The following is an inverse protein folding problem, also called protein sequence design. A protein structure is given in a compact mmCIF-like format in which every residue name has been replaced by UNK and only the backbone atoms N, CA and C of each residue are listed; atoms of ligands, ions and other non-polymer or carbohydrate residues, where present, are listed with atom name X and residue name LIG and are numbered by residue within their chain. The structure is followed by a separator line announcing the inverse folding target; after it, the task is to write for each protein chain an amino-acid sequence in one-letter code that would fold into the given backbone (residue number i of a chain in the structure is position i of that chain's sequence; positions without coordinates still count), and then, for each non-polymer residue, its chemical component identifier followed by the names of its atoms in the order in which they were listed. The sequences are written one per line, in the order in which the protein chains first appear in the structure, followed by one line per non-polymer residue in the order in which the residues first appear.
data_IF_338633306988
#
_entry.id   IF_338633306988
#
_cell.length_a   1.000
_cell.length_b   1.000
_cell.length_c   1.000
_cell.angle_alpha   90.00
_cell.angle_beta   90.00
_cell.angle_gamma   90.00
#
_symmetry.space_group_name_H-M   'P 1'
#
loop_
_entity.id
_entity.type
_entity.pdbx_description
1 polymer ?
#
# COMPACT_ATOMS: atom_id res chain seq x y z
N UNK A 1 58.33 61.23 -2.95
CA UNK A 1 58.43 59.44 -3.77
C UNK A 1 57.27 59.30 -2.89
N UNK A 2 55.90 58.75 -2.72
CA UNK A 2 55.30 57.77 -1.58
C UNK A 2 54.85 56.53 -2.45
N UNK A 3 55.15 55.20 -1.74
CA UNK A 3 53.92 54.55 -3.00
C UNK A 3 52.80 54.39 -2.78
N UNK A 4 52.34 54.13 -3.63
CA UNK A 4 50.86 53.49 -3.62
C UNK A 4 50.78 52.01 -3.28
N UNK A 5 49.39 51.75 -2.36
CA UNK A 5 49.16 50.52 -1.63
C UNK A 5 48.02 49.91 -2.08
N UNK A 6 48.11 49.07 -3.18
CA UNK A 6 46.28 48.52 -3.78
C UNK A 6 46.72 47.62 -2.88
N UNK A 7 44.84 47.66 -2.65
CA UNK A 7 44.20 46.75 -1.56
C UNK A 7 43.56 45.97 -2.43
N UNK A 8 43.39 44.81 -2.91
CA UNK A 8 43.07 43.86 -3.50
C UNK A 8 41.94 43.16 -2.91
N UNK A 9 40.23 43.86 -2.69
CA UNK A 9 39.47 43.43 -2.43
C UNK A 9 38.90 42.06 -2.84
N UNK A 10 38.93 40.93 -2.07
CA UNK A 10 38.41 39.58 -2.75
C UNK A 10 36.99 39.67 -2.66
N UNK A 11 36.33 39.15 -3.59
CA UNK A 11 34.64 38.85 -3.01
C UNK A 11 34.42 37.74 -2.39
N UNK A 12 34.18 37.70 -1.14
CA UNK A 12 33.66 36.16 -0.60
C UNK A 12 32.70 36.07 -1.39
N UNK A 13 32.21 35.20 -2.22
CA UNK A 13 31.53 34.18 -2.74
C UNK A 13 30.42 33.52 -1.68
N UNK A 14 29.17 34.11 -1.23
CA UNK A 14 27.67 33.47 -0.62
C UNK A 14 27.62 32.46 -0.86
N UNK A 15 27.96 31.12 -0.70
CA UNK A 15 27.47 30.08 -1.06
C UNK A 15 26.04 29.78 -0.81
N UNK A 16 25.18 30.67 -1.34
CA UNK A 16 23.46 30.22 -1.21
C UNK A 16 23.21 28.30 -1.34
N UNK A 17 23.48 27.86 0.25
CA UNK A 17 23.27 26.53 -0.22
C UNK A 17 21.34 26.19 0.02
N UNK A 18 21.12 25.72 -0.96
CA UNK A 18 19.59 24.97 -0.95
C UNK A 18 19.45 24.28 0.22
N UNK A 19 18.75 24.97 0.80
CA UNK A 19 17.99 24.00 2.48
C UNK A 19 17.21 23.12 1.83
N UNK A 20 16.80 22.54 1.43
CA UNK A 20 15.92 21.49 1.33
C UNK A 20 14.93 21.39 2.50
N UNK A 21 13.74 21.79 1.85
CA UNK A 21 12.54 21.99 2.59
C UNK A 21 12.49 20.23 3.86
N UNK A 22 12.16 20.59 5.00
CA UNK A 22 12.21 19.58 5.82
C UNK A 22 10.80 18.62 5.44
N UNK A 23 11.17 17.24 5.54
CA UNK A 23 10.47 16.52 4.69
C UNK A 23 9.14 16.34 5.79
N UNK A 24 7.54 16.34 5.51
CA UNK A 24 6.81 16.41 5.79
C UNK A 24 6.49 15.24 7.24
N UNK A 25 6.82 13.80 6.28
CA UNK A 25 6.63 12.64 6.92
C UNK A 25 8.06 12.52 8.16
N UNK A 26 7.76 11.49 9.55
CA UNK A 26 8.38 11.06 10.21
C UNK A 26 9.81 10.08 9.60
N UNK A 27 11.32 10.55 10.16
CA UNK A 27 12.07 9.99 9.47
C UNK A 27 12.09 8.41 8.87
N UNK A 28 11.72 7.59 9.94
CA UNK A 28 11.50 6.26 9.36
C UNK A 28 10.89 5.84 8.24
N UNK A 29 9.49 6.82 8.36
CA UNK A 29 8.49 6.98 6.82
C UNK A 29 9.44 7.52 5.97
N UNK A 30 10.59 8.45 6.04
CA UNK A 30 11.06 9.03 4.93
C UNK A 30 12.25 7.69 3.98
N UNK A 31 12.77 7.33 5.36
CA UNK A 31 13.46 5.85 5.25
C UNK A 31 12.94 5.22 3.96
N UNK A 32 11.54 4.57 4.38
CA UNK A 32 10.68 3.96 4.02
C UNK A 32 10.35 4.06 2.21
N UNK A 33 10.26 5.57 2.35
CA UNK A 33 10.18 5.84 0.83
C UNK A 33 11.26 6.27 0.31
N UNK A 34 12.10 6.04 0.50
CA UNK A 34 13.67 6.06 -0.38
C UNK A 34 13.90 4.70 -0.62
N UNK A 35 13.50 3.95 0.17
CA UNK A 35 13.69 2.47 -0.26
C UNK A 35 12.83 1.67 -1.33
N UNK A 36 11.72 2.29 -1.13
CA UNK A 36 10.61 2.12 -2.22
C UNK A 36 10.73 3.13 -3.78
N UNK A 37 11.16 3.97 -3.78
CA UNK A 37 11.80 4.36 -5.19
C UNK A 37 13.01 4.07 -5.76
N UNK A 38 13.98 3.31 -4.84
CA UNK A 38 14.59 2.31 -5.27
C UNK A 38 14.77 1.13 -6.05
N UNK A 39 13.14 0.62 -5.51
CA UNK A 39 12.96 -0.97 -6.09
C UNK A 39 12.60 -0.91 -7.60
N UNK A 40 13.32 -1.95 -7.65
CA UNK A 40 13.17 -2.58 -9.41
C UNK A 40 11.78 -3.92 -9.78
N UNK A 41 10.97 -3.52 -10.66
CA UNK A 41 10.16 -4.35 -10.48
C UNK A 41 10.84 -5.83 -11.16
N UNK A 42 10.28 -6.58 -10.23
CA UNK A 42 10.42 -8.22 -10.15
C UNK A 42 10.49 -9.24 -11.76
N UNK A 43 9.02 -8.60 -11.70
CA UNK A 43 8.54 -9.37 -13.07
C UNK A 43 7.87 -8.53 -14.23
N UNK A 44 7.73 -9.25 -15.53
CA UNK A 44 7.19 -8.76 -16.59
C UNK A 44 6.01 -9.10 -16.64
N UNK A 45 5.32 -9.92 -16.35
CA UNK A 45 4.02 -10.22 -16.54
C UNK A 45 3.51 -11.25 -14.85
N UNK A 46 1.67 -11.45 -14.48
CA UNK A 46 1.60 -11.97 -13.04
C UNK A 46 2.41 -13.35 -12.71
N UNK A 47 1.90 -13.95 -14.39
CA UNK A 47 2.72 -15.20 -13.94
C UNK A 47 3.57 -15.32 -13.79
N UNK A 48 4.85 -15.19 -13.43
CA UNK A 48 5.94 -14.79 -12.56
C UNK A 48 6.28 -14.27 -11.38
N UNK A 49 5.05 -13.99 -10.82
CA UNK A 49 4.91 -13.79 -9.09
C UNK A 49 5.07 -14.87 -8.35
N UNK A 50 5.49 -14.62 -7.26
CA UNK A 50 5.54 -15.18 -5.96
C UNK A 50 4.48 -16.06 -5.48
N UNK A 51 3.60 -16.16 -5.76
CA UNK A 51 2.42 -17.11 -5.79
C UNK A 51 2.71 -17.94 -4.61
N UNK A 52 1.90 -17.73 -3.44
CA UNK A 52 1.87 -18.42 -1.81
C UNK A 52 0.50 -19.15 -1.68
N UNK A 53 0.79 -20.01 -1.41
CA UNK A 53 -0.73 -20.59 -1.53
C UNK A 53 -1.49 -20.04 0.05
N UNK A 54 -3.09 -19.66 0.37
CA UNK A 54 -3.36 -19.78 1.50
C UNK A 54 -4.00 -20.59 1.65
N UNK A 55 -4.47 -21.39 3.21
CA UNK A 55 -4.72 -21.93 3.74
C UNK A 55 -6.36 -21.99 3.29
N UNK A 56 -7.18 -23.27 3.17
CA UNK A 56 -8.58 -23.51 3.08
C UNK A 56 -9.10 -22.15 4.36
N UNK A 57 -8.92 -22.55 5.10
CA UNK A 57 -9.26 -21.30 6.57
C UNK A 57 -8.06 -21.14 7.52
N UNK A 58 -8.59 -19.96 8.17
CA UNK A 58 -6.90 -19.08 9.04
C UNK A 58 -6.82 -18.63 9.12
N UNK A 59 -5.37 -18.40 9.67
CA UNK A 59 -5.04 -16.92 9.74
C UNK A 59 -3.81 -16.59 9.01
N UNK A 60 -3.02 -15.80 8.50
CA UNK A 60 -1.46 -16.04 7.71
C UNK A 60 -1.03 -14.41 8.11
N UNK A 61 -0.01 -14.20 9.21
CA UNK A 61 0.38 -13.20 9.09
C UNK A 61 1.87 -13.11 7.80
N UNK A 62 1.81 -11.78 7.24
CA UNK A 62 3.18 -11.30 6.19
C UNK A 62 3.26 -9.72 6.41
N UNK A 63 4.86 -9.61 5.58
CA UNK A 63 5.09 -7.94 5.73
C UNK A 63 5.60 -8.13 4.18
N UNK A 64 4.70 -6.67 4.02
CA UNK A 64 5.38 -5.81 3.15
C UNK A 64 6.24 -5.10 3.39
N UNK A 65 7.91 -5.50 2.89
CA UNK A 65 8.72 -4.52 2.86
C UNK A 65 9.98 -4.53 2.03
N UNK A 66 10.87 -4.02 2.64
CA UNK A 66 12.36 -3.73 1.33
C UNK A 66 12.23 -4.72 0.53
N UNK A 67 12.12 -6.14 0.91
CA UNK A 67 13.00 -7.56 -0.05
C UNK A 67 11.48 -7.60 -0.49
N UNK A 68 10.23 -7.65 0.03
CA UNK A 68 9.14 -7.64 -0.89
C UNK A 68 9.18 -7.37 -2.39
N UNK A 69 8.47 -8.64 -3.81
CA UNK A 69 8.50 -7.94 -4.48
C UNK A 69 8.17 -6.74 -5.42
N UNK A 70 8.36 -6.20 -6.12
CA UNK A 70 7.82 -4.82 -6.92
C UNK A 70 7.09 -5.22 -8.24
N UNK A 71 6.12 -4.34 -8.40
CA UNK A 71 5.59 -4.83 -10.24
C UNK A 71 5.10 -3.56 -10.05
N UNK A 72 5.06 -2.93 -11.91
CA UNK A 72 4.64 -1.92 -12.09
C UNK A 72 2.92 -1.86 -12.92
N UNK A 73 2.09 -1.41 -11.51
CA UNK A 73 0.71 -1.81 -11.48
C UNK A 73 0.06 -0.46 -12.22
N UNK A 74 -1.19 -0.91 -13.11
CA UNK A 74 -1.59 0.87 -13.81
C UNK A 74 -1.03 2.22 -12.62
N UNK A 75 -1.32 2.08 -11.46
CA UNK A 75 -1.41 3.11 -10.32
C UNK A 75 0.41 3.60 -10.46
N UNK A 76 0.74 2.69 -11.10
CA UNK A 76 2.41 2.93 -10.66
C UNK A 76 3.01 1.60 -9.84
N UNK A 77 4.59 1.81 -10.09
CA UNK A 77 5.07 0.98 -9.40
C UNK A 77 4.66 0.45 -7.58
N UNK A 78 4.96 -0.45 -7.20
CA UNK A 78 4.28 -1.04 -6.04
C UNK A 78 4.74 -2.57 -5.63
N UNK A 79 5.04 -2.16 -4.25
CA UNK A 79 5.33 -3.48 -3.74
C UNK A 79 4.40 -4.33 -2.98
N UNK A 80 4.07 -5.36 -3.11
CA UNK A 80 2.94 -6.53 -3.23
C UNK A 80 3.07 -7.74 -2.67
N UNK A 81 2.13 -8.36 -2.36
CA UNK A 81 2.43 -9.88 -1.64
C UNK A 81 1.40 -10.59 -3.14
N UNK A 82 1.61 -12.15 -2.75
CA UNK A 82 0.82 -12.64 -4.27
C UNK A 82 0.18 -13.74 -3.44
N UNK A 83 -1.14 -14.17 -3.95
CA UNK A 83 -1.17 -15.04 -3.00
C UNK A 83 -2.49 -16.60 -3.58
N UNK A 84 -2.34 -17.80 -4.03
CA UNK A 84 -3.24 -18.60 -4.44
C UNK A 84 -4.09 -18.75 -3.42
N UNK A 85 -5.53 -18.52 -3.72
CA UNK A 85 -6.76 -18.92 -3.44
C UNK A 85 -7.34 -20.01 -3.09
N UNK A 86 -7.57 -20.74 -1.94
CA UNK A 86 -7.85 -21.85 -1.56
C UNK A 86 -9.03 -22.61 -2.79
N UNK A 87 -8.42 -23.85 -2.99
CA UNK A 87 -9.25 -25.06 -4.08
C UNK A 87 -10.19 -25.24 -2.92
N UNK A 88 -11.35 -24.77 -3.22
CA UNK A 88 -12.94 -25.46 -2.27
C UNK A 88 -13.89 -24.82 -3.01
N UNK A 89 -15.04 -25.74 -2.99
CA UNK A 89 -16.37 -25.31 -3.56
C UNK A 89 -16.79 -24.69 -2.56
N UNK A 90 -16.74 -24.22 -1.48
CA UNK A 90 -17.77 -23.45 -0.83
C UNK A 90 -17.43 -22.11 -0.74
N UNK A 91 -18.30 -21.25 -0.60
CA UNK A 91 -18.33 -20.14 -0.25
C UNK A 91 -17.15 -19.19 0.32
N UNK A 92 -16.64 -18.58 0.30
CA UNK A 92 -15.95 -18.03 1.46
C UNK A 92 -15.49 -16.26 1.52
N UNK A 93 -15.01 -16.04 2.75
CA UNK A 93 -14.33 -14.90 2.23
C UNK A 93 -12.76 -14.31 2.76
N UNK A 94 -11.80 -13.69 2.14
CA UNK A 94 -10.86 -13.35 2.80
C UNK A 94 -10.92 -11.97 3.19
N UNK A 95 -10.44 -11.78 4.67
CA UNK A 95 -10.28 -10.61 5.13
C UNK A 95 -8.42 -10.26 5.07
N UNK A 96 -8.44 -9.18 4.55
CA UNK A 96 -6.39 -8.62 5.00
C UNK A 96 -6.94 -7.43 5.91
N UNK A 97 -6.23 -7.13 6.76
CA UNK A 97 -5.97 -6.49 8.09
C UNK A 97 -4.72 -6.06 7.54
N UNK A 98 -4.16 -4.37 7.46
CA UNK A 98 -3.15 -3.90 7.60
C UNK A 98 -3.14 -3.17 9.10
N UNK A 99 -2.32 -3.53 9.81
CA UNK A 99 -1.87 -3.17 10.99
C UNK A 99 -1.00 -1.57 11.11
N UNK A 100 -1.75 -0.79 11.76
CA UNK A 100 -1.31 0.98 12.07
C UNK A 100 0.64 0.66 13.02
N UNK A 101 1.37 1.27 12.06
CA UNK A 101 2.87 1.32 12.44
C UNK A 101 2.70 3.16 13.50
N UNK A 102 3.47 2.84 14.53
CA UNK A 102 3.71 3.57 15.43
C UNK A 102 2.00 4.15 15.94
N UNK A 103 2.33 5.46 17.06
CA UNK A 103 1.31 6.04 17.39
C UNK A 103 -0.17 6.63 16.24
N UNK A 104 -1.30 5.91 16.85
CA UNK A 104 -2.49 6.05 15.93
C UNK A 104 -2.64 8.56 15.49
N UNK A 105 -2.79 8.44 14.39
CA UNK A 105 -2.69 9.72 14.17
C UNK A 105 -1.61 10.23 13.08
N UNK A 106 -1.12 11.45 12.94
CA UNK A 106 -0.12 12.27 12.33
C UNK A 106 0.89 11.83 12.14
N UNK A 107 1.24 10.83 13.28
CA UNK A 107 3.19 10.51 13.85
C UNK A 107 2.98 8.81 13.14
N UNK A 108 1.62 8.10 13.40
CA UNK A 108 1.72 7.08 12.75
C UNK A 108 1.56 6.80 11.18
N UNK A 109 1.87 5.22 11.19
CA UNK A 109 1.81 5.09 9.03
C UNK A 109 0.54 3.32 8.97
N UNK A 110 0.64 3.72 7.86
CA UNK A 110 -0.15 2.25 7.43
C UNK A 110 -0.11 1.85 6.52
N UNK A 111 0.05 0.72 5.53
CA UNK A 111 0.12 0.31 4.33
C UNK A 111 -1.39 0.07 4.29
N UNK A 112 -2.42 0.60 3.26
CA UNK A 112 -3.43 1.01 2.47
C UNK A 112 -3.84 -0.69 1.42
N UNK A 113 -4.06 -1.68 2.02
CA UNK A 113 -4.40 -2.53 1.30
C UNK A 113 -5.73 -2.39 0.48
N UNK A 114 -4.79 -2.28 -0.47
CA UNK A 114 -6.03 -3.08 -2.25
C UNK A 114 -5.65 -3.92 -2.39
N UNK A 115 -6.80 -4.65 -2.65
CA UNK A 115 -6.79 -6.39 -3.55
C UNK A 115 -7.27 -6.27 -4.96
N UNK A 116 -6.35 -6.77 -5.50
CA UNK A 116 -6.60 -7.19 -7.02
C UNK A 116 -6.44 -8.78 -6.90
N UNK A 117 -7.61 -9.24 -7.70
CA UNK A 117 -8.26 -10.69 -7.93
C UNK A 117 -8.17 -10.63 -9.48
N UNK A 118 -7.53 -12.43 -9.82
CA UNK A 118 -7.42 -12.72 -10.73
C UNK A 118 -7.48 -14.63 -11.09
N UNK A 119 -8.05 -14.38 -12.31
CA UNK A 119 -8.51 -15.97 -12.92
C UNK A 119 -6.93 -16.76 -13.30
N UNK A 120 -7.55 -17.53 -13.53
CA UNK A 120 -6.15 -18.65 -13.89
C UNK A 120 -5.28 -18.32 -15.30
N UNK A 121 -5.46 -17.50 -15.84
CA UNK A 121 -5.22 -16.49 -17.24
C UNK A 121 -4.13 -15.46 -16.28
N UNK A 122 -4.48 -15.03 -15.10
CA UNK A 122 -3.84 -13.96 -14.67
C UNK A 122 -4.61 -12.53 -15.41
N UNK A 123 -5.70 -12.43 -15.64
CA UNK A 123 -6.33 -11.70 -15.71
C UNK A 123 -7.57 -10.64 -14.62
N UNK A 124 -6.89 -9.85 -14.24
CA UNK A 124 -7.57 -9.19 -13.00
C UNK A 124 -9.31 -8.81 -13.18
N UNK A 125 -9.93 -9.87 -12.92
CA UNK A 125 -11.18 -9.77 -12.95
C UNK A 125 -12.24 -8.62 -11.88
N UNK A 126 -11.33 -8.14 -10.84
CA UNK A 126 -11.85 -7.68 -9.63
C UNK A 126 -11.38 -6.40 -9.02
N UNK A 127 -11.25 -5.43 -8.70
CA UNK A 127 -10.33 -4.92 -7.61
C UNK A 127 -11.09 -4.33 -6.32
N UNK A 128 -10.96 -4.32 -5.12
CA UNK A 128 -10.98 -3.77 -4.35
C UNK A 128 -11.14 -2.25 -4.06
N UNK A 129 -12.07 -1.45 -3.47
CA UNK A 129 -12.18 -0.28 -3.56
C UNK A 129 -12.07 -0.16 -2.13
N UNK A 130 -10.93 1.61 -2.37
CA UNK A 130 -10.58 1.69 -0.71
C UNK A 130 -11.61 2.21 -0.05
N UNK A 131 -12.57 2.54 -0.39
CA UNK A 131 -14.48 2.52 0.12
C UNK A 131 -14.42 1.89 0.37
N UNK A 132 -14.07 0.26 0.48
CA UNK A 132 -14.13 -1.29 1.16
C UNK A 132 -13.26 -1.04 2.29
N UNK A 133 -12.01 0.01 2.59
CA UNK A 133 -11.49 -0.13 3.88
C UNK A 133 -12.55 0.60 5.10
N UNK A 134 -11.84 -0.42 6.05
CA UNK A 134 -13.02 -0.53 7.32
C UNK A 134 -11.67 0.26 8.78
N UNK A 135 -11.86 0.73 9.49
CA UNK A 135 -11.18 0.70 10.61
C UNK A 135 -11.45 -0.79 11.54
N UNK A 136 -10.59 -1.32 11.87
CA UNK A 136 -10.25 -2.85 12.55
C UNK A 136 -9.68 -2.41 13.74
N UNK A 137 -10.55 -1.98 14.98
CA UNK A 137 -10.43 -1.67 16.50
C UNK A 137 -10.20 -2.97 16.86
N UNK A 138 -9.35 -3.19 17.68
CA UNK A 138 -9.17 -4.23 18.72
C UNK A 138 -9.34 -4.11 20.33
N UNK A 139 -10.81 -3.35 20.01
CA UNK A 139 -11.38 -2.84 21.83
C UNK A 139 -11.99 -3.98 22.29
N UNK A 140 -12.04 -5.20 21.71
CA UNK A 140 -12.45 -6.51 22.63
C UNK A 140 -11.60 -7.17 22.58
N UNK A 141 -10.40 -7.63 22.18
CA UNK A 141 -9.35 -8.28 22.21
C UNK A 141 -8.39 -7.68 23.02
N UNK A 142 -7.85 -8.77 24.11
CA UNK A 142 -7.04 -8.40 24.78
C UNK A 142 -5.07 -8.49 24.15
N UNK A 143 -4.48 -7.94 23.77
CA UNK A 143 -3.86 -7.47 22.94
C UNK A 143 -3.45 -7.49 21.72
N UNK A 144 -4.94 -7.54 21.07
CA UNK A 144 -5.31 -6.88 19.96
C UNK A 144 -4.63 -5.43 19.28
N UNK A 145 -4.04 -5.09 18.05
CA UNK A 145 -3.99 -4.34 17.26
C UNK A 145 -4.65 -3.94 16.35
N UNK A 146 -4.84 -2.26 16.38
CA UNK A 146 -5.61 -1.67 15.66
C UNK A 146 -5.07 -1.44 14.02
N UNK A 147 -6.21 -1.58 13.32
CA UNK A 147 -5.50 -1.23 11.97
C UNK A 147 -6.67 -1.21 10.84
N UNK A 148 -6.06 -1.06 9.14
CA UNK A 148 -7.32 -1.06 8.30
C UNK A 148 -7.38 -2.31 8.19
N UNK A 149 -8.63 -2.16 7.59
CA UNK A 149 -9.11 -3.81 7.10
C UNK A 149 -10.13 -4.19 5.19
N UNK A 150 -9.87 -4.70 5.08
CA UNK A 150 -10.69 -4.62 3.41
C UNK A 150 -11.27 -6.31 4.03
N UNK A 151 -12.33 -6.87 3.11
CA UNK A 151 -13.13 -8.03 2.92
C UNK A 151 -12.89 -8.27 1.65
N UNK A 152 -12.82 -9.50 1.15
CA UNK A 152 -13.36 -9.91 -0.26
C UNK A 152 -14.25 -11.28 -0.33
N UNK A 153 -15.49 -11.31 -0.57
CA UNK A 153 -15.95 -12.43 -0.80
C UNK A 153 -15.46 -13.20 -2.27
N UNK A 154 -15.63 -14.47 -1.81
CA UNK A 154 -15.27 -15.03 -3.08
C UNK A 154 -16.36 -16.54 -2.84
N UNK A 155 -17.30 -16.65 -4.31
CA UNK A 155 -18.06 -17.78 -4.36
C UNK A 155 -17.40 -18.54 -5.73
N UNK A 156 -16.54 -19.88 -5.47
CA UNK A 156 -16.27 -20.10 -6.46
C UNK A 156 -16.88 -21.47 -7.37
N UNK A 157 -18.38 -21.13 -7.21
CA UNK A 157 -19.74 -21.72 -8.42
C UNK A 157 -19.83 -20.64 -9.69
N UNK A 158 -19.60 -19.73 -8.83
CA UNK A 158 -19.61 -18.12 -9.95
C UNK A 158 -18.19 -17.35 -10.18
N UNK A 159 -17.26 -17.32 -9.31
CA UNK A 159 -16.17 -16.98 -9.91
C UNK A 159 -15.05 -17.46 -10.21
N UNK A 160 -14.22 -16.92 -11.56
CA UNK A 160 -12.97 -17.72 -11.64
C UNK A 160 -12.14 -17.17 -11.44
N UNK A 161 -12.21 -16.57 -10.06
CA UNK A 161 -10.87 -15.99 -9.66
C UNK A 161 -9.85 -17.81 -8.40
N UNK A 162 -8.79 -17.02 -8.91
CA UNK A 162 -7.91 -18.06 -8.64
C UNK A 162 -6.45 -17.59 -7.73
N UNK A 163 -6.41 -15.92 -8.08
CA UNK A 163 -4.95 -15.82 -7.51
C UNK A 163 -5.61 -14.20 -6.83
N UNK A 164 -4.68 -13.76 -5.68
CA UNK A 164 -5.38 -12.67 -4.98
C UNK A 164 -3.90 -12.11 -5.05
N UNK A 165 -3.91 -10.65 -5.35
CA UNK A 165 -2.70 -9.79 -4.71
C UNK A 165 -2.88 -8.38 -3.89
N UNK A 166 -2.22 -7.85 -3.13
CA UNK A 166 -2.15 -7.30 -2.21
C UNK A 166 -0.90 -6.00 -2.47
N UNK A 167 -1.50 -5.05 -2.58
CA UNK A 167 -0.45 -3.98 -2.67
C UNK A 167 -0.62 -2.59 -1.98
N UNK A 168 -0.53 -1.77 -2.12
CA UNK A 168 -0.96 -0.54 -1.93
C UNK A 168 -0.66 0.67 -3.61
N UNK A 169 -1.57 1.33 -3.81
CA UNK A 169 -1.71 2.14 -5.06
C UNK A 169 -0.56 3.17 -4.73
N UNK A 170 0.55 3.37 -6.09
CA UNK A 170 1.40 4.27 -5.98
C UNK A 170 0.95 5.79 -5.48
N UNK A 171 0.13 6.31 -6.47
CA UNK A 171 -0.50 7.50 -6.37
C UNK A 171 -0.78 7.48 -4.64
N UNK A 172 -1.43 6.93 -3.68
CA UNK A 172 -1.54 6.97 -2.30
C UNK A 172 0.05 7.37 -1.73
N UNK A 173 0.93 6.70 -2.39
CA UNK A 173 2.41 7.04 -1.31
C UNK A 173 2.92 8.24 -2.10
N UNK A 174 2.28 9.43 -2.28
CA UNK A 174 2.77 10.76 -3.58
C UNK A 174 3.48 10.46 -4.28
N UNK A 175 3.74 9.49 -5.02
CA UNK A 175 4.79 9.21 -5.98
C UNK A 175 4.13 10.36 -7.30
N UNK A 176 5.05 11.28 -7.72
CA UNK A 176 4.07 11.73 -9.17
C UNK A 176 3.78 10.66 -10.05
N UNK A 177 2.73 11.14 -10.44
CA UNK A 177 1.71 10.57 -11.11
C UNK A 177 2.58 10.45 -12.30
N UNK A 178 3.66 9.42 -13.47
CA UNK A 178 3.53 8.69 -14.04
C UNK A 178 2.61 9.39 -15.15
N UNK A 179 2.88 9.99 -15.89
CA UNK A 179 1.85 10.69 -16.78
C UNK A 179 0.79 10.43 -16.86
N UNK A 180 -0.72 11.07 -16.11
CA UNK A 180 -1.93 10.66 -16.47
C UNK A 180 -2.52 10.36 -17.42
N UNK A 181 -2.43 9.03 -17.71
CA UNK A 181 -3.58 8.27 -18.50
C UNK A 181 -4.94 8.60 -18.37
N UNK A 182 -5.67 9.48 -19.42
CA UNK A 182 -6.89 9.81 -19.09
C UNK A 182 -7.43 8.50 -19.08
N UNK A 183 -8.07 7.92 -18.13
CA UNK A 183 -9.05 6.64 -18.23
C UNK A 183 -8.64 6.16 -16.83
N UNK A 184 -7.74 6.33 -15.62
CA UNK A 184 -7.26 6.17 -14.39
C UNK A 184 -8.47 5.62 -13.03
N UNK A 185 -9.28 4.16 -12.95
CA UNK A 185 -10.31 4.63 -12.39
C UNK A 185 -10.09 4.80 -11.06
N UNK A 186 -8.49 5.57 -10.64
CA UNK A 186 -8.36 5.57 -9.48
C UNK A 186 -8.07 7.06 -8.70
N UNK A 187 -8.71 8.06 -9.88
CA UNK A 187 -9.46 9.35 -9.86
C UNK A 187 -10.41 9.66 -9.14
N UNK A 188 -11.29 8.67 -8.57
CA UNK A 188 -12.33 8.18 -7.71
C UNK A 188 -12.43 9.38 -6.98
N UNK A 189 -13.92 10.08 -6.29
CA UNK A 189 -13.81 10.91 -5.87
C UNK A 189 -13.54 10.62 -4.12
N UNK A 190 -13.25 9.10 -3.93
CA UNK A 190 -12.80 8.02 -3.00
C UNK A 190 -11.75 9.04 -2.46
N UNK A 191 -10.82 9.00 -3.43
CA UNK A 191 -9.10 9.62 -3.16
C UNK A 191 -9.50 11.20 -2.25
N UNK A 192 -10.25 11.70 -3.00
CA UNK A 192 -10.85 13.25 -2.20
C UNK A 192 -12.09 13.09 -1.13
N UNK A 193 -12.02 12.01 -0.61
CA UNK A 193 -12.95 11.51 0.54
C UNK A 193 -12.41 11.19 1.53
N UNK A 194 -11.28 10.35 1.40
CA UNK A 194 -10.06 9.80 2.32
C UNK A 194 -9.19 10.99 2.50
N UNK A 195 -9.20 12.04 1.73
CA UNK A 195 -8.03 13.43 2.28
C UNK A 195 -9.14 14.13 3.16
N UNK A 196 -10.65 14.67 2.59
CA UNK A 196 -11.40 15.76 3.15
C UNK A 196 -12.32 14.94 4.59
N UNK A 197 -12.05 13.55 4.87
CA UNK A 197 -12.63 13.04 5.90
C UNK A 197 -11.84 13.35 7.49
N UNK A 198 -10.22 13.07 7.05
CA UNK A 198 -9.02 12.87 7.75
C UNK A 198 -8.42 13.87 7.84
N UNK A 199 -8.77 14.94 9.25
CA UNK A 199 -7.82 15.47 9.83
C UNK A 199 -7.15 14.73 11.18
N UNK A 200 -7.56 13.32 10.82
CA UNK A 200 -7.00 12.56 11.53
C UNK A 200 -5.90 11.05 10.75
N UNK A 201 -5.79 11.43 9.93
CA UNK A 201 -5.47 10.21 8.37
C UNK A 201 -4.04 9.81 9.20
N UNK A 202 -3.64 8.64 9.31
CA UNK A 202 -2.69 7.61 9.14
C UNK A 202 -1.58 8.07 8.52
N UNK A 203 -0.13 8.04 8.02
CA UNK A 203 0.30 8.62 6.75
C UNK A 203 0.14 7.28 6.28
N UNK A 204 0.30 7.24 4.80
CA UNK A 204 0.29 5.97 3.71
C UNK A 204 1.99 5.40 3.63
N UNK A 205 2.27 3.90 3.76
CA UNK A 205 3.54 3.68 4.16
C UNK A 205 3.73 2.51 2.83
N UNK A 206 4.87 2.48 2.02
CA UNK A 206 4.72 1.29 1.28
C UNK A 206 4.76 0.45 1.75
N UNK A 207 5.38 -0.12 3.10
CA UNK A 207 5.39 -1.41 3.66
C UNK A 207 4.39 -1.14 4.60
N UNK A 208 4.34 -2.66 5.16
CA UNK A 208 3.78 -2.63 6.33
C UNK A 208 3.59 -4.25 6.59
N UNK A 209 3.00 -4.48 8.27
CA UNK A 209 2.60 -6.10 8.55
C UNK A 209 0.97 -6.27 8.27
N UNK A 210 0.91 -7.46 7.65
CA UNK A 210 -0.66 -7.73 7.32
C UNK A 210 -0.87 -9.27 8.08
N UNK A 211 -2.12 -9.19 8.15
CA UNK A 211 -2.70 -10.28 8.46
C UNK A 211 -3.89 -10.60 7.35
N UNK A 212 -3.86 -11.74 6.73
CA UNK A 212 -4.89 -12.61 6.14
C UNK A 212 -5.67 -13.52 6.87
N UNK A 213 -7.03 -13.11 6.82
CA UNK A 213 -7.45 -14.37 7.48
C UNK A 213 -8.81 -14.73 6.12
N UNK A 214 -8.94 -16.36 6.12
CA UNK A 214 -10.07 -17.19 5.45
C UNK A 214 -10.36 -17.48 6.29
N UNK A 215 -11.87 -17.03 5.90
CA UNK A 215 -13.03 -18.03 6.81
C UNK A 215 -14.37 -18.49 5.65
N UNK A 216 -14.99 -19.40 5.55
CA UNK A 216 -16.41 -19.65 5.31
C UNK A 216 -17.37 -18.15 5.38
N UNK A 217 -17.98 -17.88 4.20
CA UNK A 217 -18.65 -17.06 3.93
C UNK A 217 -20.15 -17.43 4.45
N UNK A 218 -20.18 -17.05 5.89
CA UNK A 218 -21.40 -17.07 6.66
C UNK A 218 -23.10 -16.76 5.91
N UNK A 219 -23.22 -17.63 5.33
CA UNK A 219 -25.10 -17.18 4.56
C UNK A 219 -25.49 -16.34 5.83
N UNK A 220 -26.17 -14.98 4.71
CA UNK A 220 -26.68 -14.09 5.73
C UNK A 220 -27.67 -14.79 6.36
N UNK A 221 -28.40 -14.87 7.74
CA UNK A 221 -29.02 -15.93 8.67
C UNK A 221 -30.66 -15.32 7.80
N UNK A 222 -31.43 -16.85 7.35
CA UNK A 222 -32.08 -16.17 6.57
C UNK A 222 -33.42 -16.16 7.75
N UNK A 223 -33.48 -14.67 7.85
CA UNK A 223 -34.73 -14.28 8.58
C UNK A 223 -35.98 -13.71 8.26
#
# INVERSE_FOLDING_TARGET
MRPFRWHLALPAAVLAGCAAAPSPYPADLESRFSQYSAAAACCDDPGAFPWVPLPGSGTVEFVIGSESPAFEFQSGLSRFAAFRLPETQEPFKVQVKSFFDGPSGPDGSVFYPVLAMMDESFIVTRVSSLENLRLDQALATPGGEDGLAVVAPFDPGYSRERYLVVFTPAILLGAPPAERREGDVLTSPTLEWIGRRNENIVNPSPFGRLRITVAPASLPDAG
#
